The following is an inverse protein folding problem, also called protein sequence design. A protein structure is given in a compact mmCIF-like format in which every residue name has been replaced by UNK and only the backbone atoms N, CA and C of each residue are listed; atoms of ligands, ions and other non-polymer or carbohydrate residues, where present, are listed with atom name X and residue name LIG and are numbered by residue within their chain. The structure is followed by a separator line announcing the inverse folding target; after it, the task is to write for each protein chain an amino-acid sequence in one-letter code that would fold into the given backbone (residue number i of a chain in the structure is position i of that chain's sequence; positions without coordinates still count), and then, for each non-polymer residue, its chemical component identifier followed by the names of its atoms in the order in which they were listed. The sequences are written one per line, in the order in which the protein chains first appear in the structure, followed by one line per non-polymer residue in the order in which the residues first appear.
data_IF_244946103806
#
_entry.id   IF_244946103806
#
_cell.length_a   1.000
_cell.length_b   1.000
_cell.length_c   1.000
_cell.angle_alpha   90.00
_cell.angle_beta   90.00
_cell.angle_gamma   90.00
#
_symmetry.space_group_name_H-M   'P 1'
#
loop_
_entity.id
_entity.type
_entity.pdbx_description
1 polymer ?
#
# COMPACT_ATOMS: atom_id res chain seq x y z
N UNK A 1 17.72 5.25 19.22
CA UNK A 1 18.71 4.48 20.39
C UNK A 1 18.82 3.05 19.65
N UNK A 2 18.40 2.11 19.26
CA UNK A 2 17.70 0.81 19.46
C UNK A 2 18.37 0.77 17.49
N UNK A 3 18.16 1.51 16.82
CA UNK A 3 18.65 1.07 15.92
C UNK A 3 20.13 1.46 16.00
N UNK A 4 20.63 2.54 15.81
CA UNK A 4 22.17 2.71 16.20
C UNK A 4 22.65 1.83 17.05
N UNK A 5 22.52 1.21 18.29
CA UNK A 5 22.72 0.03 18.53
C UNK A 5 22.89 -1.39 17.91
N UNK A 6 22.30 -1.40 16.91
CA UNK A 6 21.51 -2.46 15.75
C UNK A 6 23.14 -2.59 14.71
N UNK A 7 24.02 -1.46 14.52
CA UNK A 7 24.05 -0.78 13.33
C UNK A 7 26.00 -1.13 13.63
N UNK A 8 26.26 -2.35 12.59
CA UNK A 8 28.04 -2.32 12.47
C UNK A 8 28.85 -0.77 12.56
N UNK A 9 29.21 -0.30 13.49
CA UNK A 9 29.92 1.11 13.19
C UNK A 9 30.99 1.18 12.34
N UNK A 10 32.31 -0.22 11.96
CA UNK A 10 33.13 -0.16 11.50
C UNK A 10 32.80 0.04 10.08
N UNK A 11 31.54 -0.58 9.53
CA UNK A 11 31.02 -0.03 8.38
C UNK A 11 30.59 1.42 7.78
N UNK A 12 30.61 2.00 8.86
CA UNK A 12 30.63 3.88 8.94
C UNK A 12 31.85 4.39 8.98
N UNK A 13 32.93 4.58 8.48
CA UNK A 13 34.11 5.26 8.80
C UNK A 13 33.51 6.42 8.43
N UNK A 14 32.72 7.18 7.80
CA UNK A 14 32.58 9.09 7.13
C UNK A 14 31.37 9.65 8.58
N UNK A 15 30.80 8.47 8.83
CA UNK A 15 29.87 9.05 10.59
C UNK A 15 30.62 10.04 11.55
N UNK A 16 30.18 11.06 11.30
CA UNK A 16 31.09 11.94 12.92
C UNK A 16 30.39 12.28 13.51
N UNK A 17 29.01 12.11 13.64
CA UNK A 17 28.33 12.17 15.04
C UNK A 17 26.74 11.20 14.41
N UNK A 18 26.38 10.75 15.96
CA UNK A 18 24.79 10.52 15.63
C UNK A 18 24.12 11.08 16.76
N UNK A 19 22.70 11.68 16.64
CA UNK A 19 21.87 12.54 17.54
C UNK A 19 20.73 11.81 17.10
N UNK A 20 19.98 11.56 18.26
CA UNK A 20 18.80 11.13 18.60
C UNK A 20 17.97 12.35 18.07
N UNK A 21 16.66 11.84 17.41
CA UNK A 21 15.74 12.79 16.68
C UNK A 21 14.53 13.14 17.76
N UNK A 22 14.61 12.18 19.24
CA UNK A 22 13.33 12.29 19.69
C UNK A 22 13.88 13.70 20.52
N UNK A 23 15.34 13.75 20.89
CA UNK A 23 15.45 14.57 22.28
C UNK A 23 16.67 15.72 21.29
N UNK A 24 17.26 15.02 20.60
CA UNK A 24 18.91 15.97 19.66
C UNK A 24 19.57 15.47 20.87
N UNK A 25 19.89 14.31 21.79
CA UNK A 25 20.86 14.10 22.92
C UNK A 25 21.65 13.59 21.67
N UNK A 26 23.17 13.71 21.69
CA UNK A 26 24.36 12.95 21.27
C UNK A 26 24.75 11.58 21.58
N UNK A 27 24.54 10.45 20.20
CA UNK A 27 24.65 8.92 21.06
C UNK A 27 25.90 8.83 20.44
N UNK A 28 26.74 9.57 19.53
CA UNK A 28 28.54 8.99 19.02
C UNK A 28 28.64 10.41 18.31
N UNK A 29 30.02 10.29 19.47
CA UNK A 29 30.87 11.70 18.03
C UNK A 29 32.11 10.54 17.79
N UNK A 30 32.63 10.55 16.59
CA UNK A 30 34.07 10.83 15.90
C UNK A 30 35.43 10.74 17.03
N UNK A 31 35.12 12.04 17.50
CA UNK A 31 36.07 12.66 18.15
C UNK A 31 35.77 13.48 19.36
N UNK A 32 36.62 14.11 20.00
CA UNK A 32 35.90 15.28 20.58
C UNK A 32 35.95 16.17 20.20
N UNK A 33 36.29 16.71 19.13
CA UNK A 33 36.42 17.94 18.54
C UNK A 33 34.47 18.24 18.07
N UNK A 34 34.09 17.11 17.66
CA UNK A 34 32.54 16.73 17.43
C UNK A 34 31.55 17.15 18.60
N UNK A 35 32.28 16.62 19.83
CA UNK A 35 32.05 16.78 20.93
C UNK A 35 31.81 18.14 20.97
N UNK A 36 32.88 18.94 21.35
CA UNK A 36 33.00 20.58 21.60
C UNK A 36 31.91 21.46 20.90
N UNK A 37 31.93 20.77 18.85
CA UNK A 37 30.92 21.15 18.47
C UNK A 37 29.59 21.11 19.01
N UNK A 38 29.16 19.77 19.29
CA UNK A 38 28.14 19.69 19.64
C UNK A 38 27.51 20.48 20.69
N UNK A 39 28.60 20.80 22.15
CA UNK A 39 28.07 21.29 23.15
C UNK A 39 27.91 22.52 22.87
N UNK A 40 28.62 23.43 21.65
CA UNK A 40 28.76 24.64 21.63
C UNK A 40 27.47 25.23 20.13
N UNK A 41 26.17 24.30 20.31
CA UNK A 41 25.32 24.34 19.22
C UNK A 41 24.33 25.45 19.41
N UNK A 42 24.30 25.48 20.45
CA UNK A 42 23.12 26.60 21.07
C UNK A 42 23.58 28.34 21.31
N UNK A 43 24.32 27.78 21.27
CA UNK A 43 25.69 29.33 21.47
C UNK A 43 26.28 29.97 20.21
N UNK A 44 26.19 28.62 19.25
CA UNK A 44 26.43 28.87 17.55
C UNK A 44 25.24 29.60 16.89
N UNK A 45 24.42 29.06 17.50
CA UNK A 45 22.84 29.13 16.75
C UNK A 45 22.21 30.86 17.55
N UNK A 46 22.57 30.95 18.28
CA UNK A 46 22.22 32.37 19.12
C UNK A 46 23.15 33.85 18.69
N UNK A 47 23.97 33.23 18.47
CA UNK A 47 25.32 33.60 17.69
C UNK A 47 24.96 34.47 16.21
N UNK A 48 24.27 33.12 15.61
CA UNK A 48 24.20 33.37 14.33
C UNK A 48 22.57 34.06 13.84
N UNK A 49 21.88 34.31 14.58
CA UNK A 49 20.19 34.37 14.55
C UNK A 49 19.91 35.34 15.87
N UNK A 50 20.92 36.25 16.57
CA UNK A 50 21.10 37.16 17.62
C UNK A 50 19.13 37.77 18.23
N UNK A 51 18.86 37.64 16.74
CA UNK A 51 17.02 38.67 16.53
C UNK A 51 16.01 37.32 16.44
N UNK A 52 16.75 35.72 17.47
CA UNK A 52 16.18 34.78 17.14
C UNK A 52 16.00 34.26 15.30
N UNK A 53 15.18 33.08 15.04
CA UNK A 53 15.35 32.39 13.85
C UNK A 53 13.83 32.58 13.52
N UNK A 54 13.44 33.01 12.17
CA UNK A 54 12.36 33.25 11.69
C UNK A 54 12.58 32.85 10.54
N UNK A 55 11.22 32.95 9.15
CA UNK A 55 11.05 32.63 8.05
C UNK A 55 11.98 33.30 7.68
N UNK A 56 11.85 34.50 7.88
CA UNK A 56 13.08 35.50 6.92
C UNK A 56 14.35 34.98 6.50
N UNK A 57 15.08 33.86 7.78
CA UNK A 57 16.02 33.08 7.35
C UNK A 57 16.16 31.70 6.87
N UNK A 58 14.95 31.47 6.20
CA UNK A 58 15.21 30.40 5.27
C UNK A 58 15.16 30.49 4.37
N UNK A 59 16.10 29.91 3.38
CA UNK A 59 16.29 29.94 1.99
C UNK A 59 15.70 28.82 1.11
N UNK A 60 15.12 28.70 0.22
CA UNK A 60 14.80 27.99 -0.59
C UNK A 60 15.55 27.72 -1.49
N UNK A 61 15.90 26.68 -1.97
CA UNK A 61 16.86 26.24 -3.33
C UNK A 61 15.30 26.31 -4.45
N UNK A 62 14.75 27.17 -5.18
CA UNK A 62 13.56 26.81 -5.84
C UNK A 62 14.27 26.65 -7.76
N UNK A 63 15.68 26.89 -7.77
CA UNK A 63 15.64 26.90 -8.99
C UNK A 63 16.06 25.80 -10.19
N UNK A 64 16.40 24.58 -9.41
CA UNK A 64 16.41 23.45 -10.33
C UNK A 64 15.48 22.27 -9.91
N UNK A 65 14.43 22.13 -10.50
CA UNK A 65 13.46 21.17 -9.86
C UNK A 65 13.84 20.16 -10.40
N UNK A 66 14.94 19.72 -11.04
CA UNK A 66 15.73 18.27 -11.51
C UNK A 66 16.56 17.81 -10.61
N UNK A 67 16.33 18.38 -9.40
CA UNK A 67 17.80 18.34 -8.09
C UNK A 67 17.46 17.36 -7.37
N UNK A 68 18.00 16.54 -7.11
CA UNK A 68 17.71 15.05 -6.13
C UNK A 68 17.41 15.78 -5.04
N UNK A 69 15.66 15.19 -4.42
CA UNK A 69 15.22 15.60 -3.20
C UNK A 69 15.37 14.32 -2.00
N UNK A 70 14.82 13.40 -2.69
CA UNK A 70 14.59 11.95 -1.71
C UNK A 70 15.53 11.06 -2.41
N UNK A 71 16.21 10.23 -1.69
CA UNK A 71 16.14 8.95 -1.62
C UNK A 71 15.63 8.14 -1.24
N UNK A 72 14.76 7.02 -1.94
CA UNK A 72 13.59 5.88 -0.54
C UNK A 72 14.43 4.58 -0.81
N UNK A 73 14.43 4.33 -0.38
CA UNK A 73 14.99 2.98 -0.38
C UNK A 73 13.20 1.73 -0.37
N UNK A 74 13.57 0.76 -1.41
CA UNK A 74 12.50 0.04 -1.26
C UNK A 74 13.49 -1.57 -1.23
N UNK A 75 12.17 -2.05 -0.17
CA UNK A 75 12.38 -3.62 -0.26
C UNK A 75 12.43 -4.63 -1.45
N UNK A 76 13.35 -4.90 -2.28
CA UNK A 76 12.99 -5.79 -3.19
C UNK A 76 12.78 -6.78 -2.55
N UNK A 77 11.95 -7.20 -3.79
CA UNK A 77 11.33 -8.68 -3.61
C UNK A 77 12.27 -10.24 -4.05
N UNK A 78 13.12 -9.19 -4.57
CA UNK A 78 14.19 -10.80 -5.40
C UNK A 78 15.95 -10.56 -5.26
N UNK A 79 16.06 -9.34 -4.53
CA UNK A 79 17.21 -8.91 -4.32
C UNK A 79 17.51 -7.66 -2.88
N UNK A 80 18.44 -7.11 -2.77
CA UNK A 80 19.58 -6.32 -2.07
C UNK A 80 18.57 -4.82 -2.36
N UNK A 81 17.52 -4.15 -0.79
CA UNK A 81 17.00 -2.76 -1.17
C UNK A 81 17.61 -1.91 -2.01
N UNK A 82 16.46 -1.45 -3.32
CA UNK A 82 17.72 -0.40 -4.07
C UNK A 82 16.75 1.03 -3.26
N UNK A 83 17.88 2.33 -3.50
CA UNK A 83 17.89 3.50 -3.07
C UNK A 83 16.93 4.17 -4.20
N UNK A 84 15.74 4.41 -4.87
CA UNK A 84 15.08 5.16 -5.58
C UNK A 84 15.29 6.57 -5.34
N UNK A 85 15.91 7.08 -6.30
CA UNK A 85 15.99 8.59 -6.53
C UNK A 85 15.25 9.38 -7.12
N UNK A 86 14.35 10.54 -6.11
CA UNK A 86 13.26 11.21 -7.00
C UNK A 86 13.54 12.94 -6.86
N UNK A 87 13.48 13.54 -7.62
CA UNK A 87 13.74 14.70 -7.87
C UNK A 87 12.39 15.42 -6.99
N UNK A 88 12.61 16.71 -6.71
CA UNK A 88 11.77 18.11 -6.76
C UNK A 88 10.62 18.19 -8.25
N UNK A 89 10.73 17.78 -8.91
CA UNK A 89 9.83 17.43 -9.85
C UNK A 89 9.01 16.19 -9.68
N UNK A 90 9.37 15.80 -9.59
CA UNK A 90 8.87 14.01 -9.20
C UNK A 90 7.83 14.21 -8.17
N UNK A 91 8.32 14.59 -6.75
CA UNK A 91 7.01 14.97 -5.96
C UNK A 91 6.22 16.09 -6.27
N UNK A 92 6.64 17.06 -6.64
CA UNK A 92 6.00 18.11 -6.83
C UNK A 92 4.46 17.59 -7.87
N UNK A 93 4.97 16.86 -8.93
CA UNK A 93 4.22 16.09 -10.04
C UNK A 93 2.45 15.82 -9.39
N UNK A 94 3.36 14.27 -8.50
CA UNK A 94 2.68 14.11 -7.73
C UNK A 94 1.44 15.23 -6.83
N UNK A 95 2.01 15.46 -6.23
CA UNK A 95 1.18 16.59 -4.88
C UNK A 95 0.39 17.54 -5.79
N UNK A 96 0.94 18.52 -7.25
CA UNK A 96 0.21 19.13 -7.65
C UNK A 96 -1.49 18.16 -8.73
N UNK A 97 -0.98 16.94 -8.68
CA UNK A 97 -2.12 15.73 -9.63
C UNK A 97 -3.26 16.16 -7.93
N UNK A 98 -2.81 15.87 -6.55
CA UNK A 98 -3.54 15.25 -5.50
C UNK A 98 -4.11 16.51 -5.34
N UNK A 99 -3.60 17.72 -5.36
CA UNK A 99 -4.07 18.84 -5.46
C UNK A 99 -5.47 19.56 -6.14
N UNK A 100 -5.57 18.47 -7.51
CA UNK A 100 -6.65 18.78 -8.54
C UNK A 100 -7.54 18.14 -8.20
N UNK A 101 -7.30 16.96 -7.86
CA UNK A 101 -8.40 15.48 -8.35
C UNK A 101 -8.19 14.69 -6.67
N UNK A 102 -7.75 14.99 -5.46
CA UNK A 102 -8.29 14.76 -4.21
C UNK A 102 -9.39 16.07 -3.52
N UNK A 103 -9.88 15.90 -3.07
CA UNK A 103 -10.46 16.62 -2.07
C UNK A 103 -9.71 16.92 -0.65
N UNK A 104 -9.22 18.48 -0.65
CA UNK A 104 -8.71 19.20 0.15
C UNK A 104 -8.72 20.39 0.49
N UNK A 105 -8.43 20.79 2.01
CA UNK A 105 -8.62 22.03 2.96
C UNK A 105 -8.23 22.76 4.30
N UNK A 106 -7.63 23.58 4.07
CA UNK A 106 -7.47 23.88 5.70
C UNK A 106 -8.23 24.33 6.61
N UNK A 107 -9.15 23.50 6.48
CA UNK A 107 -10.58 23.36 7.18
C UNK A 107 -10.71 21.40 7.57
N UNK A 108 -9.96 20.79 6.61
CA UNK A 108 -9.96 19.29 6.51
C UNK A 108 -8.98 18.86 7.59
N UNK A 109 -9.20 17.51 8.34
CA UNK A 109 -8.57 17.08 9.33
C UNK A 109 -8.14 15.58 8.68
N UNK A 110 -6.86 14.96 8.96
CA UNK A 110 -6.41 14.15 8.44
C UNK A 110 -5.92 13.17 9.90
N UNK A 111 -5.81 11.26 9.62
CA UNK A 111 -5.41 10.91 10.56
C UNK A 111 -4.16 9.93 9.65
N UNK A 112 -3.05 10.46 10.19
CA UNK A 112 -1.70 9.86 9.71
C UNK A 112 -1.51 8.25 10.32
N UNK A 113 -1.25 6.93 9.55
CA UNK A 113 -1.12 5.84 10.40
C UNK A 113 -0.46 5.17 9.68
N UNK A 114 -0.19 5.71 8.11
CA UNK A 114 1.24 4.72 7.24
C UNK A 114 2.37 4.98 7.77
N UNK A 115 3.58 3.97 7.43
CA UNK A 115 4.54 4.82 7.57
C UNK A 115 5.51 5.85 6.56
N UNK A 116 6.15 6.53 7.54
CA UNK A 116 6.99 8.03 6.75
C UNK A 116 7.83 7.39 5.62
N UNK A 117 8.23 6.58 6.19
CA UNK A 117 9.39 6.19 5.12
C UNK A 117 8.83 5.34 4.24
N UNK A 118 7.75 5.20 3.43
CA UNK A 118 7.23 5.01 2.29
C UNK A 118 6.50 6.22 1.51
N UNK A 119 6.97 6.28 0.63
CA UNK A 119 6.32 6.67 -0.57
C UNK A 119 4.93 7.28 -0.62
N UNK A 120 4.40 6.09 -0.46
CA UNK A 120 2.34 6.27 -0.41
C UNK A 120 2.32 7.41 1.42
N UNK A 121 2.56 7.19 2.18
CA UNK A 121 2.36 7.63 3.64
C UNK A 121 3.38 9.19 3.40
N UNK A 122 4.40 9.24 2.98
CA UNK A 122 5.25 10.58 2.50
C UNK A 122 3.98 11.49 1.96
N UNK A 123 3.81 10.97 0.78
CA UNK A 123 3.47 11.46 -0.06
C UNK A 123 2.25 12.24 0.51
N UNK A 124 0.86 11.43 0.90
CA UNK A 124 0.03 11.33 0.59
C UNK A 124 -0.70 11.77 2.25
N UNK A 125 0.01 11.35 3.35
CA UNK A 125 -0.43 11.59 4.87
C UNK A 125 0.15 12.62 5.24
N UNK A 126 1.29 13.28 4.59
CA UNK A 126 2.39 14.35 4.69
C UNK A 126 2.33 15.52 4.04
N UNK A 127 2.96 15.57 2.85
CA UNK A 127 3.46 16.30 1.77
C UNK A 127 2.11 16.99 1.27
N UNK A 128 1.34 16.31 0.97
CA UNK A 128 0.00 16.62 0.16
C UNK A 128 -0.93 17.36 1.33
N UNK A 129 -1.48 17.19 2.42
CA UNK A 129 -2.23 17.76 3.14
C UNK A 129 -1.41 18.82 4.01
N UNK A 130 0.10 18.34 3.86
CA UNK A 130 0.75 20.03 4.49
C UNK A 130 0.68 21.15 3.26
N UNK A 131 0.93 20.87 2.51
CA UNK A 131 0.71 21.74 0.88
C UNK A 131 -0.59 22.87 1.22
N UNK A 132 -1.83 21.52 1.81
CA UNK A 132 -3.03 22.17 1.21
C UNK A 132 -3.52 22.93 2.72
N UNK A 133 -2.48 23.31 3.30
CA UNK A 133 -3.21 23.13 5.19
C UNK A 133 -4.12 22.42 5.74
N UNK A 134 -4.24 21.46 5.52
CA UNK A 134 -4.65 20.16 6.50
C UNK A 134 -4.05 20.27 7.30
N UNK A 135 -4.84 20.41 8.48
CA UNK A 135 -4.37 19.28 9.71
C UNK A 135 -4.38 18.11 9.76
N UNK A 136 -2.79 17.64 10.43
CA UNK A 136 -2.53 16.10 10.48
C UNK A 136 -2.35 15.44 11.90
N UNK A 137 -2.99 14.34 12.37
CA UNK A 137 -2.95 14.04 13.57
C UNK A 137 -1.68 12.46 13.21
N UNK A 138 -0.70 12.44 13.51
CA UNK A 138 -0.27 11.54 13.95
C UNK A 138 -0.35 10.30 14.64
N UNK A 139 -0.61 9.17 14.69
CA UNK A 139 -0.66 7.82 15.72
C UNK A 139 0.31 7.84 16.68
N UNK A 140 1.41 7.94 15.99
CA UNK A 140 2.97 7.90 16.79
C UNK A 140 3.02 6.22 16.89
N UNK A 141 2.35 5.53 16.98
CA UNK A 141 2.26 3.74 17.26
C UNK A 141 2.45 3.18 16.04
N UNK A 142 2.46 1.86 15.95
CA UNK A 142 1.69 0.74 14.79
C UNK A 142 0.20 1.26 15.02
N UNK A 143 -0.65 1.25 13.92
CA UNK A 143 -2.24 1.38 14.12
C UNK A 143 -2.78 -0.42 14.82
N UNK A 144 -3.69 -0.34 15.32
CA UNK A 144 -4.47 -0.99 16.41
C UNK A 144 -5.50 -0.67 15.64
N UNK A 145 -6.60 -1.61 15.74
CA UNK A 145 -8.00 -1.43 15.29
C UNK A 145 -8.43 -0.51 16.97
N UNK A 146 -8.31 -0.46 17.66
CA UNK A 146 -8.90 0.36 18.89
C UNK A 146 -8.34 1.79 18.78
N UNK A 147 -6.96 1.93 18.46
CA UNK A 147 -5.75 3.05 18.57
C UNK A 147 -6.59 4.21 17.16
N UNK A 148 -7.07 3.14 16.42
CA UNK A 148 -7.03 3.75 14.89
C UNK A 148 -8.66 4.33 14.93
N UNK A 149 -9.58 3.30 15.43
CA UNK A 149 -11.04 3.90 15.86
C UNK A 149 -10.91 5.06 16.85
N UNK A 150 -10.43 5.02 17.94
CA UNK A 150 -10.26 6.04 18.52
C UNK A 150 -9.87 7.04 18.10
N UNK A 151 -8.71 7.47 17.28
CA UNK A 151 -8.42 8.90 16.74
C UNK A 151 -9.38 9.08 15.79
N UNK A 152 -9.50 7.98 14.94
CA UNK A 152 -10.60 8.52 14.00
C UNK A 152 -11.62 9.18 14.52
N UNK A 153 -12.50 8.71 15.73
CA UNK A 153 -13.94 9.34 16.80
C UNK A 153 -13.12 10.93 17.19
N UNK A 154 -11.78 10.60 17.33
CA UNK A 154 -11.60 12.12 18.24
C UNK A 154 -11.35 12.97 16.70
N UNK A 155 -10.35 12.87 15.90
CA UNK A 155 -10.09 13.77 14.65
C UNK A 155 -11.79 13.61 13.56
N UNK A 156 -12.18 13.36 13.66
CA UNK A 156 -13.36 13.07 12.65
C UNK A 156 -13.05 13.25 10.93
N UNK A 157 -11.63 12.57 10.50
CA UNK A 157 -11.21 13.02 9.55
C UNK A 157 -12.29 12.82 7.94
N UNK A 158 -11.65 14.09 7.38
CA UNK A 158 -12.53 13.80 5.99
C UNK A 158 -11.81 13.08 5.04
N UNK A 159 -10.84 13.05 4.88
CA UNK A 159 -9.81 11.79 4.07
C UNK A 159 -9.44 10.71 5.06
N UNK A 160 -9.90 9.33 4.41
CA UNK A 160 -8.62 7.81 5.32
C UNK A 160 -7.74 7.77 3.81
N UNK A 161 -6.86 8.05 4.13
CA UNK A 161 -5.62 7.32 3.22
C UNK A 161 -5.21 6.08 4.02
N UNK A 162 -4.84 4.94 3.01
CA UNK A 162 -5.34 3.43 4.04
C UNK A 162 -5.14 2.42 2.94
N UNK A 163 -4.36 0.99 3.72
CA UNK A 163 -3.64 0.19 2.56
C UNK A 163 -5.04 -1.24 2.90
N UNK A 164 -5.44 -2.18 1.65
CA UNK A 164 -6.85 -2.89 1.71
C UNK A 164 -6.54 -3.90 3.14
N UNK A 165 -5.24 -4.04 3.73
CA UNK A 165 -5.41 -5.13 4.75
C UNK A 165 -6.16 -4.45 5.66
N UNK A 166 -6.28 -3.47 5.52
CA UNK A 166 -7.01 -2.30 6.90
C UNK A 166 -8.65 -2.74 7.06
N UNK A 167 -8.89 -2.29 5.61
CA UNK A 167 -10.07 -2.08 4.82
C UNK A 167 -11.19 -3.86 5.30
N UNK A 168 -9.99 -4.79 4.61
CA UNK A 168 -10.55 -5.89 4.69
C UNK A 168 -10.75 -6.71 6.21
N UNK A 169 -9.65 -5.64 7.13
CA UNK A 169 -10.23 -6.15 8.67
C UNK A 169 -11.60 -5.75 8.93
N UNK A 170 -11.53 -4.10 8.58
CA UNK A 170 -12.64 -3.50 8.96
C UNK A 170 -14.30 -4.23 8.32
N UNK A 171 -14.24 -4.51 6.91
CA UNK A 171 -15.16 -5.40 6.61
C UNK A 171 -15.36 -6.95 7.49
N UNK A 172 -14.51 -7.27 7.50
CA UNK A 172 -14.41 -9.34 8.46
C UNK A 172 -14.65 -8.71 9.63
N UNK A 173 -14.48 -7.52 10.17
CA UNK A 173 -15.31 -7.57 11.79
C UNK A 173 -16.15 -6.48 12.08
N UNK A 174 -16.73 -5.71 10.92
CA UNK A 174 -18.07 -4.41 10.94
C UNK A 174 -19.02 -5.23 10.38
N UNK A 175 -18.72 -5.69 8.98
CA UNK A 175 -19.90 -5.54 7.82
C UNK A 175 -20.30 -7.01 7.70
N UNK A 176 -19.56 -8.13 7.62
CA UNK A 176 -19.41 -9.54 7.40
C UNK A 176 -20.83 -10.06 8.10
N UNK A 177 -20.25 -9.88 9.77
CA UNK A 177 -20.84 -10.70 10.79
C UNK A 177 -22.60 -10.52 11.27
N UNK A 178 -22.76 -8.89 9.97
CA UNK A 178 -24.16 -8.54 10.39
C UNK A 178 -24.65 -9.16 8.96
N UNK A 179 -24.04 -9.55 7.88
CA UNK A 179 -24.34 -9.30 6.55
C UNK A 179 -24.76 -11.02 6.77
N UNK A 180 -23.65 -11.90 7.33
CA UNK A 180 -24.06 -13.50 7.32
C UNK A 180 -25.33 -13.92 8.14
N UNK A 181 -26.26 -13.02 9.00
CA UNK A 181 -26.81 -13.36 9.65
C UNK A 181 -28.19 -13.95 8.79
N UNK A 182 -28.82 -15.11 9.06
CA UNK A 182 -29.73 -16.05 8.18
C UNK A 182 -30.79 -15.12 7.82
N UNK A 183 -31.40 -13.84 8.66
CA UNK A 183 -32.17 -12.68 8.17
C UNK A 183 -31.94 -11.75 7.62
N UNK A 184 -30.63 -11.29 7.34
CA UNK A 184 -29.80 -10.23 6.37
C UNK A 184 -29.82 -10.92 5.17
N UNK A 185 -29.28 -12.35 4.97
CA UNK A 185 -28.89 -12.87 3.91
C UNK A 185 -30.31 -12.88 2.95
N UNK A 186 -31.72 -12.84 3.51
CA UNK A 186 -33.14 -12.57 2.96
C UNK A 186 -33.01 -11.50 3.16
N UNK A 187 -33.48 -10.32 3.63
CA UNK A 187 -33.79 -9.37 3.83
C UNK A 187 -32.77 -8.07 2.34
N UNK A 188 -31.38 -8.63 2.60
CA UNK A 188 -30.71 -8.37 1.39
C UNK A 188 -31.09 -8.42 -0.11
N UNK A 189 -31.75 -9.41 -0.61
CA UNK A 189 -32.26 -10.32 -1.78
C UNK A 189 -33.72 -9.69 -1.75
N UNK A 190 -34.24 -8.68 -1.14
CA UNK A 190 -35.52 -8.40 -1.57
C UNK A 190 -35.45 -6.66 -2.26
N UNK A 191 -35.80 -6.31 -3.41
CA UNK A 191 -35.30 -4.33 -3.60
C UNK A 191 -36.28 -3.75 -3.00
N UNK A 192 -35.21 -2.63 -2.86
CA UNK A 192 -35.99 -1.74 -2.25
C UNK A 192 -35.60 -1.64 -0.26
N UNK A 193 -35.58 -3.27 0.15
CA UNK A 193 -35.71 -3.43 1.52
C UNK A 193 -33.64 -3.31 2.15
N UNK A 194 -33.25 -3.81 0.82
CA UNK A 194 -31.87 -4.06 0.61
C UNK A 194 -31.10 -2.39 0.42
N UNK A 195 -31.81 -1.63 -0.14
CA UNK A 195 -31.18 0.12 -0.45
C UNK A 195 -30.99 0.69 1.17
N UNK A 196 -32.31 0.26 2.30
CA UNK A 196 -32.07 0.83 3.53
C UNK A 196 -31.27 -0.10 4.49
N UNK A 197 -31.21 -1.12 4.04
CA UNK A 197 -30.23 -1.78 5.14
C UNK A 197 -28.74 -1.21 4.96
N UNK A 198 -28.68 -1.47 3.20
CA UNK A 198 -27.24 -0.95 3.21
C UNK A 198 -26.78 0.27 3.23
N UNK A 199 -27.73 1.64 3.24
CA UNK A 199 -27.82 2.67 3.82
C UNK A 199 -27.33 2.57 5.44
N UNK A 200 -28.15 1.86 6.11
CA UNK A 200 -27.82 1.81 7.52
C UNK A 200 -26.70 1.22 8.27
N UNK A 201 -25.83 0.60 7.05
CA UNK A 201 -24.65 -0.70 7.38
C UNK A 201 -23.96 0.67 7.10
N UNK A 202 -23.43 1.67 6.10
CA UNK A 202 -23.07 2.60 5.77
C UNK A 202 -22.88 3.58 6.86
N UNK A 203 -23.99 3.71 7.14
CA UNK A 203 -24.25 5.53 8.07
C UNK A 203 -23.21 4.62 9.40
N UNK A 204 -23.55 3.37 9.93
CA UNK A 204 -22.90 3.26 10.97
C UNK A 204 -21.23 2.72 10.91
N UNK A 205 -21.29 2.44 9.73
CA UNK A 205 -20.01 2.38 9.73
C UNK A 205 -18.66 3.42 9.38
N UNK A 206 -19.59 4.36 8.54
CA UNK A 206 -18.81 6.14 8.59
C UNK A 206 -19.24 6.43 9.91
N UNK A 207 -20.22 6.52 10.60
CA UNK A 207 -20.35 7.01 12.31
C UNK A 207 -19.04 6.12 12.92
N UNK A 208 -18.85 4.86 13.07
CA UNK A 208 -17.79 4.98 13.82
C UNK A 208 -16.16 5.26 12.86
N UNK A 209 -16.18 5.79 11.83
CA UNK A 209 -15.05 6.04 11.68
C UNK A 209 -15.12 7.92 11.66
N UNK A 210 -15.82 8.18 12.45
CA UNK A 210 -15.57 9.58 12.67
C UNK A 210 -16.56 10.38 12.30
N UNK A 211 -17.60 9.82 11.60
CA UNK A 211 -19.17 10.63 11.19
C UNK A 211 -18.45 11.43 9.80
N UNK A 212 -17.53 11.94 9.74
CA UNK A 212 -17.08 13.37 8.83
C UNK A 212 -16.39 12.52 7.11
N UNK A 213 -16.48 11.49 7.52
CA UNK A 213 -15.74 10.58 6.18
C UNK A 213 -16.12 10.50 4.83
N UNK A 214 -15.79 11.52 4.00
CA UNK A 214 -16.47 11.84 2.79
C UNK A 214 -15.48 10.79 1.13
N UNK A 215 -14.51 10.35 1.81
CA UNK A 215 -13.20 9.30 0.84
C UNK A 215 -12.85 8.81 1.93
N UNK A 216 -12.51 7.55 1.02
CA UNK A 216 -11.54 6.88 1.39
C UNK A 216 -10.40 6.42 0.22
N UNK A 217 -8.88 6.23 0.24
CA UNK A 217 -7.95 6.37 -0.58
C UNK A 217 -7.38 4.81 -0.13
N UNK A 218 -7.50 3.71 -0.67
CA UNK A 218 -6.81 2.47 -0.50
C UNK A 218 -5.62 2.41 -1.83
N UNK A 219 -4.31 2.10 -1.12
CA UNK A 219 -3.38 1.53 -2.30
C UNK A 219 -2.15 0.54 -1.67
N UNK A 220 -1.03 0.25 -2.23
CA UNK A 220 0.01 -0.75 -2.49
C UNK A 220 -0.08 -2.10 -2.05
N UNK A 221 -1.83 -2.31 -2.42
CA UNK A 221 -2.10 -4.14 -2.49
C UNK A 221 -2.70 -3.82 -3.29
N UNK A 222 -3.22 -5.10 -3.95
CA UNK A 222 -4.77 -5.37 -4.16
C UNK A 222 -5.83 -5.54 -3.67
N UNK A 223 -7.02 -4.87 -3.42
CA UNK A 223 -8.20 -4.83 -2.45
C UNK A 223 -9.21 -6.37 -3.41
N UNK A 224 -9.39 -6.88 -2.19
CA UNK A 224 -10.05 -8.11 -2.37
C UNK A 224 -11.08 -8.05 -2.82
N UNK A 225 -11.68 -8.88 -3.80
CA UNK A 225 -12.72 -8.55 -4.70
C UNK A 225 -13.87 -8.61 -4.35
N UNK A 226 -14.73 -10.13 -3.43
CA UNK A 226 -15.38 -9.90 -2.24
C UNK A 226 -15.68 -8.86 -1.88
N UNK A 227 -14.78 -8.19 -0.98
CA UNK A 227 -14.85 -6.95 0.13
C UNK A 227 -15.31 -5.89 -0.81
N UNK A 228 -14.76 -5.66 -2.12
CA UNK A 228 -14.88 -4.47 -2.84
C UNK A 228 -16.30 -4.79 -3.49
N UNK A 229 -16.84 -6.01 -3.66
CA UNK A 229 -18.15 -5.86 -4.24
C UNK A 229 -19.09 -5.33 -3.24
N UNK A 230 -18.98 -5.56 -1.84
CA UNK A 230 -19.49 -5.08 -1.20
C UNK A 230 -19.74 -3.98 -0.70
N UNK A 231 -18.83 -3.02 -0.61
CA UNK A 231 -18.09 -1.85 -0.56
C UNK A 231 -19.38 -0.77 -1.37
N UNK A 232 -19.02 -1.27 -3.25
CA UNK A 232 -19.89 -1.20 -3.96
C UNK A 232 -21.88 -0.95 -3.54
N UNK A 233 -21.93 -2.11 -3.07
CA UNK A 233 -23.13 -2.71 -2.66
C UNK A 233 -23.93 -1.25 -1.56
N UNK A 234 -22.66 -1.37 -0.20
CA UNK A 234 -23.14 -0.25 0.90
C UNK A 234 -23.22 1.05 0.13
N UNK A 235 -22.74 1.49 -0.84
CA UNK A 235 -22.20 2.38 -1.53
C UNK A 235 -21.21 3.44 0.11
N UNK A 236 -20.19 2.47 0.04
CA UNK A 236 -19.35 3.48 0.48
C UNK A 236 -18.06 4.07 -0.17
N UNK A 237 -17.80 5.45 0.21
CA UNK A 237 -16.80 6.32 -0.90
C UNK A 237 -15.43 5.96 -0.99
N UNK A 238 -15.13 5.03 -1.54
CA UNK A 238 -14.29 4.70 -1.74
C UNK A 238 -13.48 4.52 -3.18
N UNK A 239 -11.99 4.49 -2.95
CA UNK A 239 -11.61 4.26 -4.67
C UNK A 239 -9.99 3.67 -4.11
N UNK A 240 -9.63 2.90 -5.12
CA UNK A 240 -8.05 1.98 -5.09
C UNK A 240 -7.30 2.69 -6.43
N UNK A 241 -5.80 3.53 -5.62
CA UNK A 241 -4.95 3.84 -6.54
C UNK A 241 -3.99 2.93 -6.72
N UNK A 242 -3.43 2.93 -7.81
CA UNK A 242 -2.02 2.44 -8.28
C UNK A 242 -1.09 3.10 -8.13
N UNK A 243 0.59 2.42 -7.94
CA UNK A 243 1.51 3.19 -7.78
C UNK A 243 2.78 2.31 -7.50
N UNK A 244 3.99 3.19 -7.50
CA UNK A 244 5.07 2.19 -6.74
C UNK A 244 6.21 3.42 -6.31
N UNK A 245 7.40 3.45 -5.69
CA UNK A 245 7.86 4.64 -4.94
C UNK A 245 8.72 5.00 -6.64
N UNK A 246 8.97 4.19 -7.31
CA UNK A 246 9.54 4.98 -8.54
C UNK A 246 8.67 5.76 -9.24
N UNK A 247 7.46 5.98 -8.88
CA UNK A 247 6.46 7.15 -9.72
C UNK A 247 5.89 8.44 -8.59
N UNK A 248 6.83 8.34 -7.18
CA UNK A 248 6.55 9.16 -6.25
C UNK A 248 5.25 9.34 -5.68
N UNK A 249 4.37 8.15 -5.42
CA UNK A 249 4.37 7.31 -6.04
C UNK A 249 2.96 6.96 -6.92
N UNK A 250 2.68 7.64 -7.18
CA UNK A 250 1.29 7.34 -8.25
C UNK A 250 1.31 7.19 -9.55
N UNK A 251 0.52 5.98 -10.05
CA UNK A 251 1.07 5.72 -11.60
C UNK A 251 -1.29 6.21 -11.66
N UNK A 252 -2.06 5.33 -11.22
CA UNK A 252 -3.76 5.59 -11.47
C UNK A 252 -4.34 5.95 -10.68
N UNK A 253 -5.11 6.40 -10.82
CA UNK A 253 -5.82 7.09 -9.76
C UNK A 253 -7.67 7.18 -10.35
N UNK A 254 -8.44 7.36 -9.77
CA UNK A 254 -9.95 7.28 -10.39
C UNK A 254 -10.88 8.65 -9.03
N UNK A 255 -11.39 9.37 -9.09
CA UNK A 255 -12.37 9.72 -7.82
C UNK A 255 -12.99 9.11 -7.21
N UNK A 256 -13.76 8.31 -5.89
CA UNK A 256 -14.76 7.48 -5.67
C UNK A 256 -15.86 7.24 -6.67
N UNK A 257 -16.51 8.77 -7.31
CA UNK A 257 -17.52 9.05 -7.37
C UNK A 257 -17.71 8.44 -8.82
N UNK A 258 -16.46 7.84 -9.32
CA UNK A 258 -16.28 8.15 -10.89
C UNK A 258 -15.45 6.34 -11.13
N UNK A 259 -15.41 6.19 -10.08
CA UNK A 259 -14.70 4.78 -9.64
C UNK A 259 -15.00 3.74 -10.09
N UNK A 260 -14.59 2.51 -10.85
CA UNK A 260 -14.70 1.26 -11.74
C UNK A 260 -14.31 0.44 -10.50
N UNK A 261 -15.23 -0.47 -10.04
CA UNK A 261 -14.02 -1.41 -9.07
C UNK A 261 -13.63 -2.79 -9.69
N UNK A 262 -12.49 -2.93 -9.41
CA UNK A 262 -11.82 -3.92 -9.61
C UNK A 262 -10.69 -3.02 -10.59
N UNK A 263 -10.81 -2.21 -11.10
CA UNK A 263 -9.52 -1.34 -11.45
C UNK A 263 -8.86 -0.07 -10.27
N UNK A 264 -7.59 0.43 -10.70
CA UNK A 264 -6.89 1.36 -10.39
C UNK A 264 -7.39 2.35 -10.51
N UNK A 265 -8.25 3.05 -10.99
CA UNK A 265 -8.95 4.12 -11.76
C UNK A 265 -8.12 4.20 -13.48
N UNK A 266 -7.71 5.82 -14.04
CA UNK A 266 -7.41 6.05 -14.79
C UNK A 266 -5.55 6.92 -14.64
N UNK A 267 -5.26 6.13 -15.84
CA UNK A 267 -3.64 6.92 -15.41
C UNK A 267 -3.37 8.30 -14.90
N UNK A 268 -2.94 9.10 -14.08
CA UNK A 268 -2.45 10.22 -13.69
C UNK A 268 -2.05 10.88 -14.87
N UNK A 269 -2.88 11.69 -14.95
CA UNK A 269 -2.18 13.35 -15.83
C UNK A 269 -0.60 13.82 -16.14
N UNK A 270 0.37 13.69 -14.73
CA UNK A 270 1.54 14.01 -14.75
C UNK A 270 2.34 12.62 -15.17
N UNK A 271 2.09 11.75 -15.76
CA UNK A 271 2.76 10.34 -16.43
C UNK A 271 1.81 9.53 -17.36
N UNK A 272 2.06 9.25 -18.45
CA UNK A 272 1.95 8.50 -19.16
C UNK A 272 2.18 6.98 -19.29
N UNK A 273 1.03 6.45 -19.29
CA UNK A 273 1.31 4.48 -18.58
C UNK A 273 0.49 3.95 -19.85
N UNK A 274 1.23 3.18 -20.40
CA UNK A 274 1.08 2.14 -21.42
C UNK A 274 1.33 0.21 -21.02
N UNK A 275 0.78 -0.09 -21.58
CA UNK A 275 0.47 -1.58 -21.53
C UNK A 275 2.09 -2.31 -22.86
N UNK A 276 2.61 -3.13 -22.69
CA UNK A 276 3.61 -3.07 -23.31
C UNK A 276 2.79 -4.77 -23.78
N UNK A 277 2.08 -4.40 -25.15
CA UNK A 277 1.36 -5.37 -25.34
C UNK A 277 0.63 -4.95 -27.10
N UNK A 278 0.32 -6.13 -27.72
CA UNK A 278 -0.03 -5.62 -29.32
C UNK A 278 -1.55 -5.29 -28.81
N UNK A 279 -2.51 -5.75 -28.09
CA UNK A 279 -3.84 -5.35 -27.73
C UNK A 279 -3.86 -5.02 -26.24
N UNK A 280 -3.76 -3.69 -26.01
CA UNK A 280 -3.95 -3.37 -24.85
C UNK A 280 -4.61 -3.55 -23.95
N UNK A 281 -6.13 -4.22 -24.54
CA UNK A 281 -7.45 -3.95 -24.13
C UNK A 281 -7.75 -4.94 -23.58
N UNK A 282 -7.08 -6.38 -24.37
CA UNK A 282 -7.55 -7.76 -24.87
C UNK A 282 -6.51 -8.66 -23.95
N UNK A 283 -4.86 -8.45 -24.40
CA UNK A 283 -3.91 -8.99 -24.19
C UNK A 283 -3.45 -8.88 -23.00
N UNK A 284 -2.85 -8.89 -21.83
CA UNK A 284 -2.25 -8.61 -20.88
C UNK A 284 -0.12 -8.12 -21.31
N UNK A 285 -0.03 -7.29 -21.19
CA UNK A 285 1.38 -6.75 -20.79
C UNK A 285 1.74 -6.13 -19.82
N UNK A 286 3.36 -5.85 -20.03
CA UNK A 286 4.14 -5.29 -19.10
C UNK A 286 3.11 -3.99 -18.53
N UNK A 287 3.04 -3.44 -17.56
CA UNK A 287 2.89 -1.93 -17.46
C UNK A 287 3.82 -1.43 -17.35
N UNK A 288 4.04 -0.09 -18.06
CA UNK A 288 5.20 0.95 -18.39
C UNK A 288 4.70 2.19 -18.28
N UNK A 289 5.30 3.32 -17.55
CA UNK A 289 5.07 4.59 -17.33
C UNK A 289 6.33 5.36 -17.92
N UNK A 290 5.97 6.63 -18.04
CA UNK A 290 7.03 7.90 -18.43
C UNK A 290 6.02 9.03 -18.24
N UNK A 291 7.14 10.04 -17.44
CA UNK A 291 6.42 11.34 -16.94
C UNK A 291 7.22 12.05 -16.11
N UNK A 292 6.68 13.02 -15.39
CA UNK A 292 7.18 14.34 -14.26
C UNK A 292 7.57 13.71 -12.92
N UNK A 293 6.72 13.07 -12.89
CA UNK A 293 6.59 11.84 -11.37
C UNK A 293 7.84 10.83 -11.22
N UNK A 294 8.18 10.55 -12.06
CA UNK A 294 8.99 9.30 -12.27
C UNK A 294 10.15 9.82 -12.13
N UNK A 295 11.29 8.16 -11.03
CA UNK A 295 12.04 8.44 -10.56
C UNK A 295 13.39 8.80 -12.11
N UNK A 296 14.38 9.08 -11.66
CA UNK A 296 15.74 9.21 -12.20
C UNK A 296 16.84 7.99 -12.21
N UNK A 297 16.42 6.80 -11.14
CA UNK A 297 17.28 5.94 -11.22
C UNK A 297 17.01 5.12 -9.96
N UNK A 298 18.32 4.32 -9.52
CA UNK A 298 18.80 4.00 -7.95
C UNK A 298 19.71 4.10 -7.98
N UNK A 299 20.22 4.68 -6.35
CA UNK A 299 21.02 5.63 -5.95
C UNK A 299 22.52 4.37 -6.15
N UNK A 300 23.71 4.76 -6.66
CA UNK A 300 24.74 3.81 -6.79
C UNK A 300 24.88 2.36 -7.45
N UNK A 301 23.46 2.24 -8.08
CA UNK A 301 23.32 1.07 -8.80
C UNK A 301 22.93 1.59 -10.40
N UNK A 302 24.00 1.59 -11.26
CA UNK A 302 23.79 2.56 -12.31
C UNK A 302 23.20 0.94 -13.41
N UNK A 303 23.57 -0.26 -13.07
CA UNK A 303 22.79 -1.52 -13.92
C UNK A 303 21.50 -1.96 -13.66
N UNK A 304 21.14 -1.28 -12.23
CA UNK A 304 19.66 -1.43 -12.12
C UNK A 304 19.00 -0.21 -12.75
N UNK A 305 19.56 0.81 -12.93
CA UNK A 305 18.77 2.04 -13.55
C UNK A 305 18.73 1.88 -14.68
N UNK A 306 20.06 1.24 -15.60
CA UNK A 306 19.65 1.19 -17.19
C UNK A 306 18.81 0.09 -17.27
N UNK A 307 18.65 -1.23 -16.41
CA UNK A 307 17.67 -2.16 -16.71
C UNK A 307 16.11 -1.73 -15.84
N UNK A 308 16.27 -1.10 -15.72
CA UNK A 308 14.29 -0.07 -14.99
C UNK A 308 13.56 0.35 -16.37
N UNK A 309 14.52 1.39 -17.11
CA UNK A 309 14.08 1.82 -18.30
C UNK A 309 13.52 0.89 -19.75
N UNK A 310 12.99 1.44 -20.38
CA UNK A 310 13.20 0.85 -22.05
C UNK A 310 13.84 2.03 -22.38
N UNK A 311 14.33 1.84 -24.28
CA UNK A 311 14.77 2.10 -24.58
C UNK A 311 14.27 4.12 -25.41
N UNK A 312 13.34 4.13 -25.34
CA UNK A 312 12.07 4.89 -25.64
C UNK A 312 12.01 5.80 -24.31
N UNK A 313 12.44 5.62 -23.18
CA UNK A 313 12.70 6.17 -21.67
C UNK A 313 11.25 5.50 -20.85
N UNK A 314 10.53 4.63 -20.70
CA UNK A 314 9.20 4.42 -19.98
C UNK A 314 10.15 3.49 -19.10
N UNK A 315 9.60 3.95 -17.26
CA UNK A 315 10.10 2.75 -16.68
C UNK A 315 9.16 1.40 -16.61
N UNK A 316 9.93 0.47 -16.33
CA UNK A 316 9.25 -1.05 -15.95
C UNK A 316 8.77 -1.18 -14.77
N UNK A 317 7.42 -1.35 -14.58
CA UNK A 317 7.21 -1.68 -13.25
C UNK A 317 7.19 -3.16 -12.72
N UNK A 318 7.36 -3.84 -13.44
CA UNK A 318 7.14 -5.39 -13.35
C UNK A 318 5.99 -6.28 -13.14
N UNK A 319 5.24 -4.90 -13.20
CA UNK A 319 3.30 -5.25 -13.12
C UNK A 319 3.14 -5.30 -14.07
N UNK A 320 1.70 -6.49 -14.40
CA UNK A 320 0.97 -7.07 -15.60
C UNK A 320 -0.31 -6.09 -15.34
N UNK A 321 -0.83 -5.87 -16.42
CA UNK A 321 -2.10 -5.54 -16.53
C UNK A 321 -2.57 -5.51 -18.14
N UNK A 322 -4.05 -4.33 -18.10
CA UNK A 322 -4.53 -4.52 -19.01
C UNK A 322 -5.27 -3.22 -19.01
N UNK A 323 -5.99 -2.55 -19.71
CA UNK A 323 -7.01 -1.21 -19.86
C UNK A 323 -8.32 -1.67 -20.56
N UNK A 324 -9.45 -1.58 -19.97
CA UNK A 324 -10.64 -1.63 -20.52
C UNK A 324 -10.54 0.00 -21.22
N UNK A 325 -12.23 -0.48 -22.08
CA UNK A 325 -12.42 0.66 -23.39
C UNK A 325 -12.53 2.03 -22.76
N UNK A 326 -12.70 2.34 -21.28
CA UNK A 326 -12.49 3.39 -20.58
C UNK A 326 -11.58 4.17 -20.26
N UNK A 327 -10.26 3.65 -20.82
CA UNK A 327 -8.83 3.10 -19.96
C UNK A 327 -8.79 3.29 -18.80
N UNK A 328 -9.31 2.59 -17.84
CA UNK A 328 -9.10 1.86 -16.26
C UNK A 328 -8.29 1.22 -16.34
N UNK A 329 -7.04 1.08 -15.48
CA UNK A 329 -6.17 0.34 -15.22
C UNK A 329 -6.71 -0.98 -14.75
N UNK A 330 -6.54 -2.27 -15.11
CA UNK A 330 -6.43 -3.60 -14.17
C UNK A 330 -5.02 -4.35 -14.09
N UNK A 331 -4.37 -4.12 -12.90
CA UNK A 331 -3.55 -5.07 -12.81
C UNK A 331 -3.86 -6.68 -12.09
N UNK A 332 -3.04 -7.45 -13.13
CA UNK A 332 -3.24 -8.66 -13.48
C UNK A 332 -2.27 -9.84 -12.14
N UNK A 333 -1.12 -8.83 -11.75
CA UNK A 333 -0.03 -9.67 -11.03
C UNK A 333 1.40 -9.11 -11.44
N UNK A 334 2.21 -9.52 -10.83
CA UNK A 334 3.63 -9.19 -11.16
C UNK A 334 4.31 -10.18 -11.96
N UNK A 335 5.44 -9.86 -13.10
CA UNK A 335 5.69 -10.41 -14.07
C UNK A 335 6.49 -11.73 -13.62
N UNK A 336 7.16 -11.36 -12.43
CA UNK A 336 7.94 -12.19 -11.71
C UNK A 336 7.69 -13.12 -10.61
N UNK A 337 6.46 -13.38 -10.64
CA UNK A 337 5.18 -13.80 -9.76
C UNK A 337 4.28 -14.96 -10.78
N UNK A 338 4.17 -14.59 -11.78
CA UNK A 338 3.77 -15.31 -13.05
C UNK A 338 4.03 -16.47 -13.01
N UNK A 339 3.61 -17.36 -13.14
CA UNK A 339 3.47 -19.13 -13.43
C UNK A 339 3.02 -19.44 -14.63
N UNK A 340 3.90 -19.64 -15.50
CA UNK A 340 3.36 -20.53 -16.60
C UNK A 340 2.87 -21.85 -16.75
N UNK A 341 1.78 -22.40 -16.98
CA UNK A 341 0.75 -23.33 -16.96
C UNK A 341 1.18 -24.30 -18.13
N UNK A 342 1.50 -25.69 -17.31
CA UNK A 342 1.45 -27.17 -18.11
C UNK A 342 1.26 -26.58 -20.05
N UNK A 343 -0.14 -26.01 -20.02
CA UNK A 343 -0.66 -25.69 -21.37
C UNK A 343 0.02 -24.34 -21.81
N UNK A 344 0.59 -24.02 -21.30
CA UNK A 344 1.01 -22.20 -21.85
C UNK A 344 0.42 -21.06 -21.82
N UNK A 345 -0.55 -20.92 -20.57
CA UNK A 345 -0.97 -20.11 -20.36
C UNK A 345 -0.41 -19.38 -18.47
N UNK A 346 -0.47 -18.14 -18.57
CA UNK A 346 -0.16 -17.01 -18.16
C UNK A 346 -1.32 -18.10 -16.47
N UNK A 347 -0.83 -18.13 -15.76
CA UNK A 347 -1.15 -18.02 -14.59
C UNK A 347 -0.58 -16.60 -12.98
N UNK A 348 -1.97 -16.18 -13.02
CA UNK A 348 -1.72 -15.09 -11.83
C UNK A 348 -1.56 -15.78 -10.35
N UNK A 349 -0.42 -15.73 -9.53
CA UNK A 349 -0.48 -16.39 -7.88
C UNK A 349 -1.56 -15.76 -7.47
N UNK A 350 -1.49 -14.00 -7.35
CA UNK A 350 -2.39 -13.21 -6.60
C UNK A 350 -3.88 -13.53 -7.19
N UNK A 351 -4.46 -13.82 -7.65
CA UNK A 351 -6.07 -13.77 -8.67
C UNK A 351 -6.16 -15.25 -7.87
N UNK A 352 -5.43 -16.39 -7.78
CA UNK A 352 -5.42 -17.53 -7.13
C UNK A 352 -5.92 -17.55 -5.48
N UNK A 353 -5.24 -16.53 -5.13
CA UNK A 353 -4.58 -16.43 -3.77
C UNK A 353 -6.16 -15.45 -3.44
N UNK A 354 -6.60 -14.49 -4.17
CA UNK A 354 -7.73 -13.78 -3.44
C UNK A 354 -9.23 -15.00 -3.65
N UNK A 355 -9.19 -15.82 -4.35
CA UNK A 355 -10.19 -16.90 -4.27
C UNK A 355 -10.02 -17.72 -2.89
N UNK A 356 -8.89 -18.02 -2.69
CA UNK A 356 -8.52 -19.08 -1.39
C UNK A 356 -8.85 -18.17 0.05
N UNK A 357 -7.83 -17.06 0.01
CA UNK A 357 -8.23 -15.89 0.63
C UNK A 357 -9.23 -16.00 1.82
N UNK A 358 -11.33 -15.83 0.24
CA UNK A 358 -11.97 -15.53 0.58
C UNK A 358 -12.45 -16.93 1.35
N UNK A 359 -11.75 -17.83 1.59
CA UNK A 359 -12.54 -19.68 1.98
C UNK A 359 -12.41 -19.10 3.41
N UNK A 360 -13.24 -20.15 4.07
CA UNK A 360 -13.72 -20.08 5.42
C UNK A 360 -12.29 -20.07 6.36
N UNK A 361 -12.04 -19.85 7.41
CA UNK A 361 -10.84 -20.05 8.18
C UNK A 361 -9.43 -18.96 7.70
N UNK A 362 -9.34 -18.67 6.31
CA UNK A 362 -8.11 -18.64 6.05
C UNK A 362 -7.91 -17.06 6.16
N UNK A 363 -6.32 -16.99 7.20
CA UNK A 363 -6.61 -15.50 7.20
C UNK A 363 -5.66 -15.08 6.10
N UNK A 364 -4.24 -16.05 5.13
CA UNK A 364 -3.50 -15.33 4.35
C UNK A 364 -2.75 -16.66 3.23
N UNK A 365 -2.97 -16.40 2.42
CA UNK A 365 -1.99 -17.76 1.39
C UNK A 365 -1.15 -17.31 0.47
N UNK A 366 -0.24 -17.92 -0.04
CA UNK A 366 0.54 -18.14 -1.29
C UNK A 366 0.47 -18.94 -2.05
N UNK A 367 0.04 -18.85 -3.34
CA UNK A 367 0.08 -20.14 -3.87
C UNK A 367 1.52 -20.27 -4.85
N UNK A 368 2.13 -21.14 -5.07
CA UNK A 368 3.87 -21.16 -5.61
C UNK A 368 3.44 -22.40 -6.63
N UNK A 369 4.43 -22.71 -8.10
CA UNK A 369 4.49 -23.28 -8.52
C UNK A 369 5.75 -24.98 -7.62
N UNK A 370 4.84 -25.77 -7.74
CA UNK A 370 5.50 -27.20 -7.23
C UNK A 370 5.65 -28.10 -8.44
N UNK A 371 7.03 -28.51 -9.30
CA UNK A 371 7.06 -29.25 -10.37
C UNK A 371 5.82 -29.37 -11.13
N UNK A 372 5.32 -28.21 -11.94
CA UNK A 372 4.33 -27.81 -12.52
C UNK A 372 2.68 -27.68 -11.92
N UNK A 373 2.93 -27.90 -10.57
CA UNK A 373 1.50 -27.87 -10.28
C UNK A 373 1.85 -26.83 -9.50
N UNK A 374 0.29 -26.02 -9.13
CA UNK A 374 -0.26 -25.05 -8.35
C UNK A 374 -0.61 -25.58 -6.75
N UNK A 375 0.33 -25.15 -6.11
CA UNK A 375 -0.04 -25.58 -4.67
C UNK A 375 -0.21 -24.33 -3.91
N UNK A 376 -1.36 -24.52 -2.85
CA UNK A 376 -1.73 -23.40 -1.98
C UNK A 376 -0.98 -23.63 -0.24
N UNK A 377 -0.04 -22.57 -0.11
CA UNK A 377 0.45 -22.58 0.96
C UNK A 377 -0.54 -21.86 1.77
N UNK A 378 -0.97 -22.12 2.87
CA UNK A 378 -2.47 -21.35 3.44
C UNK A 378 -1.97 -21.17 4.72
N UNK A 379 -1.97 -19.79 5.31
CA UNK A 379 -2.64 -19.71 7.33
C UNK A 379 -3.47 -19.77 7.82
N UNK A 380 -4.03 -20.34 8.38
CA UNK A 380 -5.31 -20.24 9.28
C UNK A 380 -5.62 -19.23 9.86
N UNK A 381 -7.11 -18.48 10.48
CA UNK A 381 -7.13 -17.54 11.58
C UNK A 381 -7.65 -18.95 12.12
N UNK A 382 -6.15 -18.73 13.92
CA UNK A 382 -6.39 -19.43 14.69
C UNK A 382 -7.56 -18.42 15.51
N UNK A 383 -7.91 -17.51 15.70
CA UNK A 383 -8.90 -16.97 16.45
C UNK A 383 -10.29 -17.28 16.22
N UNK A 384 -10.69 -17.54 14.78
CA UNK A 384 -11.68 -17.57 14.08
C UNK A 384 -12.24 -19.53 14.58
N UNK A 385 -11.03 -20.23 14.39
CA UNK A 385 -10.99 -21.48 14.43
C UNK A 385 -11.46 -22.13 16.22
N UNK A 386 -11.01 -21.61 17.14
CA UNK A 386 -10.96 -21.45 18.43
C UNK A 386 -12.82 -21.07 18.54
N UNK A 387 -13.25 -19.36 18.26
CA UNK A 387 -14.56 -19.13 18.92
C UNK A 387 -14.84 -20.05 17.64
N UNK A 388 -14.97 -20.48 17.00
CA UNK A 388 -15.98 -21.10 16.71
C UNK A 388 -16.11 -23.26 16.50
N UNK A 389 -15.08 -23.15 17.37
CA UNK A 389 -14.46 -24.50 18.59
C UNK A 389 -14.87 -25.75 17.97
N UNK A 390 -14.05 -25.58 16.48
CA UNK A 390 -13.57 -26.69 15.94
C UNK A 390 -12.58 -27.81 16.21
N UNK A 391 -13.34 -29.24 16.14
CA UNK A 391 -12.46 -30.18 16.20
C UNK A 391 -11.31 -30.70 15.68
N UNK A 392 -10.35 -31.47 15.94
CA UNK A 392 -8.97 -31.45 15.26
C UNK A 392 -9.33 -32.37 13.73
N UNK A 393 -10.48 -33.30 13.85
CA UNK A 393 -11.10 -33.82 12.58
C UNK A 393 -11.49 -32.45 11.47
N UNK A 394 -12.45 -31.95 12.32
CA UNK A 394 -12.87 -31.09 11.00
C UNK A 394 -11.40 -29.75 10.44
N UNK A 395 -10.91 -29.80 11.29
CA UNK A 395 -9.42 -28.94 10.84
C UNK A 395 -8.13 -29.85 10.24
N UNK A 396 -8.27 -30.97 10.19
CA UNK A 396 -7.65 -31.97 9.23
C UNK A 396 -8.18 -31.99 7.72
N UNK A 397 -9.68 -32.30 7.73
CA UNK A 397 -10.29 -31.88 6.57
C UNK A 397 -10.19 -30.07 5.66
N UNK A 398 -9.85 -28.92 6.35
CA UNK A 398 -9.95 -27.93 5.74
C UNK A 398 -9.12 -27.69 4.81
N UNK A 399 -8.13 -28.24 4.36
CA UNK A 399 -7.16 -28.28 3.23
C UNK A 399 -8.39 -28.20 1.91
N UNK A 400 -8.71 -29.75 1.75
CA UNK A 400 -9.24 -30.56 0.86
C UNK A 400 -10.64 -29.37 0.55
N UNK A 401 -11.37 -28.71 1.55
CA UNK A 401 -12.62 -28.53 1.44
C UNK A 401 -12.12 -27.25 0.85
N UNK A 402 -11.11 -26.19 1.49
CA UNK A 402 -10.40 -24.93 1.02
C UNK A 402 -10.27 -25.28 -0.49
N UNK A 403 -9.59 -26.30 -1.09
CA UNK A 403 -9.29 -26.36 -2.55
C UNK A 403 -10.20 -27.15 -3.28
N UNK A 404 -10.93 -27.65 -2.71
CA UNK A 404 -12.59 -27.90 -3.97
C UNK A 404 -13.21 -26.90 -4.04
N UNK A 405 -13.50 -25.84 -2.89
CA UNK A 405 -14.40 -24.71 -2.94
C UNK A 405 -13.95 -23.50 -3.60
N UNK A 406 -12.40 -23.68 -3.90
CA UNK A 406 -11.48 -22.85 -4.39
C UNK A 406 -11.58 -22.65 -6.11
N UNK A 407 -11.59 -24.48 -6.45
CA UNK A 407 -11.58 -24.80 -7.76
C UNK A 407 -12.90 -25.07 -8.79
N UNK A 408 -13.62 -24.80 -7.55
CA UNK A 408 -15.61 -24.22 -8.14
C UNK A 408 -15.54 -22.72 -8.80
N UNK A 409 -14.38 -22.20 -8.38
CA UNK A 409 -14.51 -20.45 -8.54
C UNK A 409 -12.90 -20.35 -9.61
N UNK A 410 -12.13 -21.20 -9.54
CA UNK A 410 -11.32 -20.94 -10.46
C UNK A 410 -11.36 -21.43 -11.95
N UNK A 411 -10.55 -20.62 -13.16
CA UNK A 411 -10.42 -21.46 -14.43
C UNK A 411 -9.46 -22.52 -14.35
N UNK A 412 -9.93 -23.44 -15.50
CA UNK A 412 -9.71 -24.91 -14.83
C UNK A 412 -7.91 -24.90 -15.01
N UNK A 413 -7.13 -23.98 -15.92
CA UNK A 413 -5.26 -23.95 -15.90
C UNK A 413 -5.31 -23.25 -14.64
N UNK A 414 -5.47 -23.05 -13.88
CA UNK A 414 -5.18 -22.04 -12.29
C UNK A 414 -5.94 -22.93 -11.15
N UNK A 415 -6.54 -24.20 -11.56
CA UNK A 415 -6.94 -25.01 -10.28
C UNK A 415 -5.92 -25.33 -9.39
N UNK A 416 -6.41 -25.67 -8.06
CA UNK A 416 -5.24 -26.10 -6.77
C UNK A 416 -4.94 -27.41 -7.08
N UNK A 417 -3.50 -28.11 -6.81
CA UNK A 417 -3.55 -30.02 -6.68
C UNK A 417 -3.74 -29.69 -5.72
N UNK A 418 -2.89 -28.85 -4.10
CA UNK A 418 -2.99 -28.97 -3.15
C UNK A 418 -2.65 -27.90 -2.28
N UNK A 419 -3.55 -27.81 -1.40
CA UNK A 419 -3.23 -26.47 -0.16
C UNK A 419 -2.40 -27.23 0.99
N UNK A 420 -1.88 -26.64 1.44
CA UNK A 420 -1.12 -26.68 2.64
C UNK A 420 -0.80 -25.99 3.57
N UNK A 421 -0.99 -26.35 4.78
CA UNK A 421 -1.49 -25.37 6.24
C UNK A 421 -0.16 -25.35 6.38
N UNK A 422 0.11 -24.11 7.06
CA UNK A 422 1.42 -23.47 7.62
C UNK A 422 1.39 -22.87 8.79
N UNK A 423 2.16 -23.17 9.57
CA UNK A 423 1.96 -22.87 10.70
C UNK A 423 1.96 -21.90 11.76
N UNK A 424 2.90 -20.81 11.15
CA UNK A 424 3.48 -19.81 11.15
C UNK A 424 3.01 -18.70 9.94
N UNK A 425 2.39 -17.44 10.48
CA UNK A 425 2.13 -16.61 9.93
C UNK A 425 3.44 -16.09 8.45
N UNK A 426 2.84 -15.99 7.42
CA UNK A 426 4.10 -15.66 6.48
C UNK A 426 4.76 -14.42 6.47
N UNK A 427 6.24 -14.24 6.30
CA UNK A 427 6.89 -13.26 6.44
C UNK A 427 6.52 -12.29 5.70
N UNK A 428 6.54 -10.99 6.14
CA UNK A 428 6.09 -9.62 5.73
C UNK A 428 7.07 -8.43 5.21
N UNK A 429 7.37 -7.47 4.27
CA UNK A 429 8.00 -6.58 4.45
C UNK A 429 7.27 -5.67 4.99
N UNK A 430 7.83 -4.49 5.31
CA UNK A 430 7.42 -3.65 6.63
C UNK A 430 6.34 -2.97 5.77
N UNK A 431 5.78 -3.32 4.12
CA UNK A 431 4.40 -3.07 3.64
C UNK A 431 3.50 -3.91 3.72
N UNK A 432 3.65 -4.89 4.53
CA UNK A 432 2.52 -5.60 5.11
C UNK A 432 2.34 -7.07 3.87
N UNK A 433 3.20 -6.61 2.70
CA UNK A 433 3.35 -7.33 1.35
C UNK A 433 4.02 -9.09 1.70
N UNK A 434 3.66 -10.22 1.59
CA UNK A 434 3.96 -11.37 1.61
C UNK A 434 5.33 -11.46 0.91
N UNK A 435 6.71 -11.96 1.67
CA UNK A 435 8.02 -12.16 0.84
C UNK A 435 8.12 -13.41 0.53
N UNK A 436 7.10 -13.25 -0.72
CA UNK A 436 7.09 -14.83 -1.42
C UNK A 436 8.27 -15.66 -2.33
N UNK A 437 9.71 -14.74 -2.27
CA UNK A 437 10.81 -15.87 -2.61
C UNK A 437 11.43 -16.71 -1.32
N UNK A 438 10.44 -16.40 -0.45
CA UNK A 438 10.98 -17.79 0.74
C UNK A 438 10.19 -18.94 0.93
N UNK A 439 9.21 -18.81 0.23
CA UNK A 439 8.44 -19.93 -0.41
C UNK A 439 7.48 -20.68 -1.54
N UNK A 440 9.31 -20.62 -2.00
CA UNK A 440 9.05 -21.41 -3.50
C UNK A 440 9.50 -22.98 -3.23
#
# INVERSE_FOLDING_TARGET
SDIWAKLDKSKMPLVKAVISVNDFTLLYADNDDVKKAYAAISETFASRYPMGFTGENVTYNTDNWDDLDIINYTSGTTSAPKGVMLTHKALSATIDFGQRYIPSSDKFTMVSMLPMAHMYGLTYEFLYPLCNGTSITFLGKTPSPSLLLSAMHDVKPYLLITVPLVMEKVFKSAIKPVLDKPVMKVLTRIPGINSLIFKKIREKLLGALGGNLQMIITGGAPLNPEVEKWFKKIGLPYTVGYGMTEAAPLLAYEPCTSYVPGSCGRSVDCAIVRIDSEDPQHVVGEIQAKGDNICIGYYKNPEASANAFTEDGFLRTGDLGLFDADGNLYIKGRSKSMILSANGQNIYPEEVEAVVNNQPYVQESVVVDRASKLVALVYLDQEALRKDGLDQETVADLPERIRINSDKQLPNYSQITKVEIVDQPFEKTPKMSIKRFLYK
#
